data_IF_014201359817
#
_entry.id   IF_014201359817
#
_cell.length_a   1.000
_cell.length_b   1.000
_cell.length_c   1.000
_cell.angle_alpha   90.00
_cell.angle_beta   90.00
_cell.angle_gamma   90.00
#
_symmetry.space_group_name_H-M   'P 1'
#
loop_
_entity.id
_entity.type
_entity.pdbx_description
1 polymer ?
#
# COMPACT_ATOMS: atom_id res chain seq x y z
N UNK A 1 33.27 -26.26 -5.87
CA UNK A 1 32.43 -26.47 -6.58
C UNK A 1 31.50 -25.76 -7.25
N UNK A 2 32.13 -24.59 -7.36
CA UNK A 2 31.18 -22.98 -7.49
C UNK A 2 31.86 -22.37 -9.06
N UNK A 3 31.20 -22.49 -9.57
CA UNK A 3 31.06 -21.83 -11.52
C UNK A 3 29.41 -22.29 -11.60
N UNK A 4 28.65 -22.59 -11.18
CA UNK A 4 27.24 -23.14 -11.84
C UNK A 4 26.29 -21.57 -11.45
N UNK A 5 26.73 -21.48 -10.05
CA UNK A 5 25.62 -20.47 -9.68
C UNK A 5 25.67 -18.81 -10.23
N UNK A 6 26.71 -18.26 -10.71
CA UNK A 6 26.92 -16.78 -11.03
C UNK A 6 26.17 -16.89 -12.92
N UNK A 7 26.27 -18.31 -13.35
CA UNK A 7 25.31 -18.00 -14.54
C UNK A 7 24.20 -17.93 -14.89
N UNK A 8 23.05 -17.58 -13.95
CA UNK A 8 22.19 -18.06 -14.15
C UNK A 8 21.10 -16.53 -14.36
N UNK A 9 22.34 -15.82 -14.10
CA UNK A 9 21.40 -13.83 -13.84
C UNK A 9 21.88 -13.25 -15.39
N UNK A 10 22.17 -13.95 -16.52
CA UNK A 10 22.40 -13.56 -17.71
C UNK A 10 21.36 -13.61 -18.45
N UNK A 11 20.29 -14.52 -18.43
CA UNK A 11 19.08 -14.86 -19.61
C UNK A 11 17.96 -14.28 -18.96
N UNK A 12 17.62 -12.54 -18.92
CA UNK A 12 16.47 -11.91 -18.78
C UNK A 12 16.58 -11.56 -20.37
N UNK A 13 15.68 -12.59 -21.05
CA UNK A 13 15.11 -11.85 -22.65
C UNK A 13 14.07 -10.89 -22.24
N UNK A 14 14.48 -9.76 -23.70
CA UNK A 14 13.35 -9.02 -23.69
C UNK A 14 11.67 -9.67 -23.85
N UNK A 15 11.37 -10.88 -23.99
CA UNK A 15 10.73 -12.01 -24.23
C UNK A 15 10.40 -12.22 -22.39
N UNK A 16 11.41 -13.11 -21.64
CA UNK A 16 10.77 -12.52 -19.91
C UNK A 16 10.46 -11.20 -19.48
N UNK A 17 10.32 -10.13 -19.64
CA UNK A 17 10.18 -8.94 -19.21
C UNK A 17 8.87 -8.90 -20.05
N UNK A 18 8.26 -9.15 -20.99
CA UNK A 18 7.00 -9.00 -21.66
C UNK A 18 6.08 -10.16 -20.88
N UNK A 19 6.75 -11.52 -20.19
CA UNK A 19 5.67 -12.56 -19.89
C UNK A 19 5.65 -11.92 -18.58
N UNK A 20 6.83 -11.38 -17.80
CA UNK A 20 6.47 -10.85 -16.60
C UNK A 20 5.80 -9.88 -16.47
N UNK A 21 5.47 -8.90 -17.20
CA UNK A 21 4.65 -7.83 -17.30
C UNK A 21 3.70 -8.18 -18.46
N UNK A 22 2.84 -8.58 -17.50
CA UNK A 22 1.71 -9.29 -18.36
C UNK A 22 0.64 -8.12 -19.01
N UNK A 23 1.28 -6.89 -19.00
CA UNK A 23 0.62 -5.76 -19.49
C UNK A 23 2.36 -4.62 -20.64
N UNK A 24 1.89 -4.92 -21.84
CA UNK A 24 2.81 -4.63 -22.78
C UNK A 24 3.04 -2.77 -22.85
N UNK A 25 3.91 -2.05 -23.58
CA UNK A 25 3.85 -0.65 -23.07
C UNK A 25 2.76 -0.14 -24.52
N UNK A 26 2.07 -0.86 -25.25
CA UNK A 26 1.39 -0.14 -26.11
C UNK A 26 0.02 -0.48 -25.71
N UNK A 27 -0.24 -1.40 -24.57
CA UNK A 27 -1.69 -1.32 -24.17
C UNK A 27 -1.64 -0.09 -22.94
N UNK A 28 -0.12 0.17 -22.51
CA UNK A 28 -0.52 1.42 -21.38
C UNK A 28 -0.79 2.86 -22.24
N UNK A 29 -0.12 3.12 -23.66
CA UNK A 29 -0.67 4.07 -24.39
C UNK A 29 -1.92 3.33 -24.66
N UNK A 30 -2.48 2.42 -25.18
CA UNK A 30 -3.82 2.54 -25.76
C UNK A 30 -4.91 2.86 -24.41
N UNK A 31 -4.51 2.81 -23.30
CA UNK A 31 -5.09 3.25 -22.07
C UNK A 31 -5.09 4.66 -21.47
N UNK A 32 -4.23 5.50 -22.05
CA UNK A 32 -3.97 6.35 -22.15
C UNK A 32 -4.39 7.51 -23.19
N UNK A 33 -4.73 6.54 -24.64
CA UNK A 33 -5.30 7.58 -25.39
C UNK A 33 -6.54 7.11 -25.32
N UNK A 34 -7.34 6.29 -24.48
CA UNK A 34 -9.03 5.88 -24.47
C UNK A 34 -9.49 7.14 -22.96
N UNK A 35 -8.21 7.24 -22.25
CA UNK A 35 -8.48 8.49 -20.75
C UNK A 35 -8.95 9.96 -21.56
N UNK A 36 -7.49 10.00 -22.26
CA UNK A 36 -7.85 11.35 -23.34
C UNK A 36 -8.79 11.40 -23.91
N UNK A 37 -9.50 10.84 -25.01
CA UNK A 37 -10.62 10.43 -25.45
C UNK A 37 -11.76 11.19 -24.68
N UNK A 38 -11.94 9.95 -23.65
CA UNK A 38 -13.02 10.44 -22.80
C UNK A 38 -13.23 11.29 -22.10
N UNK A 39 -11.98 12.07 -21.83
CA UNK A 39 -11.53 14.00 -21.02
C UNK A 39 -11.98 14.49 -21.90
N UNK A 40 -11.53 14.42 -22.89
CA UNK A 40 -11.70 15.08 -24.29
C UNK A 40 -13.05 15.52 -24.62
N UNK A 41 -14.04 13.82 -24.40
CA UNK A 41 -15.79 14.01 -24.70
C UNK A 41 -16.56 15.04 -23.94
N UNK A 42 -15.88 15.30 -22.76
CA UNK A 42 -16.83 15.76 -21.59
C UNK A 42 -16.17 17.05 -21.46
N UNK A 43 -14.67 17.56 -21.90
CA UNK A 43 -14.07 19.17 -21.17
C UNK A 43 -14.52 19.88 -21.88
N UNK A 44 -15.09 20.98 -20.94
CA UNK A 44 -15.37 22.13 -21.61
C UNK A 44 -14.64 23.22 -21.39
N UNK A 45 -13.02 22.63 -20.95
CA UNK A 45 -11.96 24.11 -21.20
C UNK A 45 -10.88 23.67 -22.22
N UNK A 46 -11.24 22.68 -23.63
CA UNK A 46 -10.28 22.70 -24.42
C UNK A 46 -9.67 21.14 -24.24
N UNK A 47 -9.54 20.89 -25.41
CA UNK A 47 -9.07 19.97 -25.59
C UNK A 47 -6.98 19.82 -25.27
N UNK A 48 -6.84 18.38 -24.70
CA UNK A 48 -5.67 18.14 -23.90
C UNK A 48 -5.02 16.63 -24.54
N UNK A 49 -4.26 16.38 -24.46
CA UNK A 49 -3.02 15.78 -25.05
C UNK A 49 -2.75 14.22 -23.83
N UNK A 50 -2.69 13.50 -24.39
CA UNK A 50 -2.44 12.06 -23.47
C UNK A 50 -1.14 12.65 -22.44
N UNK A 51 -0.11 12.90 -23.18
CA UNK A 51 1.05 13.43 -22.54
C UNK A 51 0.68 14.42 -21.14
N UNK A 52 0.07 15.22 -21.51
CA UNK A 52 -0.32 16.74 -20.16
C UNK A 52 -0.99 15.51 -19.01
N UNK A 53 -2.10 14.74 -19.40
CA UNK A 53 -2.78 14.35 -18.66
C UNK A 53 -1.70 12.81 -17.63
N UNK A 54 -1.33 12.33 -18.37
CA UNK A 54 -0.16 11.55 -17.81
C UNK A 54 0.64 12.19 -17.10
N UNK A 55 1.58 14.00 -17.09
CA UNK A 55 1.73 14.64 -16.23
C UNK A 55 1.67 15.31 -15.08
N UNK A 56 0.33 15.30 -15.60
CA UNK A 56 -1.04 15.67 -13.92
C UNK A 56 -0.99 14.43 -13.26
N UNK A 57 -1.31 13.70 -14.00
CA UNK A 57 -1.57 12.39 -13.11
C UNK A 57 -0.32 12.09 -11.92
N UNK A 58 0.94 12.61 -12.63
CA UNK A 58 2.11 12.01 -12.41
C UNK A 58 2.36 12.97 -10.58
N UNK A 59 1.64 13.78 -10.93
CA UNK A 59 2.12 15.51 -10.21
C UNK A 59 0.95 14.71 -8.85
N UNK A 60 -0.42 14.62 -9.56
CA UNK A 60 -1.41 14.27 -7.82
C UNK A 60 -1.02 13.28 -7.41
N UNK A 61 -0.10 11.85 -8.29
CA UNK A 61 0.49 10.68 -7.57
C UNK A 61 1.59 11.02 -6.54
N UNK A 62 2.63 12.09 -6.68
CA UNK A 62 3.56 12.69 -5.85
C UNK A 62 3.02 13.35 -5.02
N UNK A 63 2.20 14.19 -4.85
CA UNK A 63 1.25 15.30 -4.07
C UNK A 63 0.93 14.07 -2.84
N UNK A 64 0.14 12.95 -3.47
CA UNK A 64 -0.43 12.11 -2.60
C UNK A 64 0.52 11.76 -1.72
N UNK A 65 1.42 10.68 -2.09
CA UNK A 65 2.36 10.27 -1.73
C UNK A 65 3.07 10.85 -0.39
N UNK A 66 3.28 12.20 -0.76
CA UNK A 66 4.05 13.08 0.30
C UNK A 66 3.19 13.46 1.52
N UNK A 67 1.84 13.67 1.06
CA UNK A 67 0.91 14.13 2.30
C UNK A 67 0.54 12.62 3.03
N UNK A 68 0.48 11.68 2.47
CA UNK A 68 0.53 10.04 3.43
C UNK A 68 1.66 10.31 3.78
N UNK A 69 2.65 10.63 3.57
CA UNK A 69 4.08 10.15 4.22
C UNK A 69 4.00 11.15 5.63
N UNK A 70 3.66 12.32 5.31
CA UNK A 70 3.42 13.50 6.32
C UNK A 70 2.70 13.32 7.23
N UNK A 71 1.45 12.72 7.21
CA UNK A 71 0.39 12.62 7.88
C UNK A 71 0.94 10.86 8.69
N UNK A 72 1.13 10.28 7.98
CA UNK A 72 2.27 8.99 8.91
C UNK A 72 3.29 9.52 9.62
N UNK A 73 3.77 10.16 9.45
CA UNK A 73 4.81 10.77 10.18
C UNK A 73 4.99 11.55 11.38
N UNK A 74 3.53 12.57 10.91
CA UNK A 74 2.87 13.37 12.21
C UNK A 74 2.23 13.02 13.55
N UNK A 75 1.70 11.58 13.01
CA UNK A 75 0.83 10.53 13.61
C UNK A 75 1.99 10.13 14.80
N UNK A 76 3.08 9.73 14.63
CA UNK A 76 3.70 9.66 15.62
C UNK A 76 5.15 10.58 16.35
N UNK A 77 4.85 11.93 15.76
CA UNK A 77 4.86 12.76 17.01
C UNK A 77 4.49 12.78 18.40
N UNK A 78 5.16 13.41 19.44
CA UNK A 78 4.53 12.60 20.75
C UNK A 78 4.59 14.59 20.82
N UNK A 79 4.57 15.48 20.30
CA UNK A 79 4.82 16.98 21.09
C UNK A 79 3.34 17.50 21.86
N UNK A 80 1.99 16.96 22.18
CA UNK A 80 1.53 17.50 22.74
C UNK A 80 -0.26 18.21 22.05
N UNK A 81 0.42 18.25 20.43
CA UNK A 81 -0.46 18.90 19.62
C UNK A 81 -1.63 17.93 19.36
N UNK A 82 -2.45 18.50 18.41
CA UNK A 82 -3.90 17.83 17.83
C UNK A 82 -3.29 17.78 16.50
N UNK A 83 -3.26 16.42 16.01
CA UNK A 83 -3.13 15.85 15.11
C UNK A 83 -4.44 16.58 13.41
N UNK A 84 -3.71 17.36 12.54
CA UNK A 84 -4.76 17.59 11.32
C UNK A 84 -4.08 16.89 10.42
N UNK A 85 -4.77 15.59 9.55
CA UNK A 85 -4.16 15.24 8.52
C UNK A 85 -4.48 16.30 7.33
N UNK A 86 -3.28 16.21 6.88
CA UNK A 86 -2.76 17.24 5.08
C UNK A 86 -3.54 15.66 3.90
N UNK A 87 -4.02 14.86 3.96
CA UNK A 87 -4.60 14.37 2.68
C UNK A 87 -5.84 14.54 2.84
N UNK A 88 -6.05 14.91 1.48
CA UNK A 88 -7.14 15.27 0.44
C UNK A 88 -8.25 13.31 0.39
N UNK A 89 -9.02 13.92 -0.03
CA UNK A 89 -9.92 12.54 -0.07
C UNK A 89 -9.57 11.71 -1.76
N UNK A 90 -9.12 12.91 -2.29
CA UNK A 90 -8.25 12.25 -3.41
C UNK A 90 -6.96 11.29 -3.31
N UNK A 91 -6.44 12.04 -2.71
CA UNK A 91 -5.59 10.99 -1.98
C UNK A 91 -5.44 10.14 -1.68
N UNK A 92 -6.36 9.97 -0.86
CA UNK A 92 -7.01 8.30 -0.45
C UNK A 92 -7.27 7.64 -1.25
N UNK A 93 -8.16 8.05 -1.94
CA UNK A 93 -8.54 7.04 -3.58
C UNK A 93 -7.07 6.74 -4.49
N UNK A 94 -6.40 7.79 -4.51
CA UNK A 94 -4.76 7.27 -5.40
C UNK A 94 -4.14 6.00 -4.50
N UNK A 95 -4.08 6.86 -3.02
CA UNK A 95 -3.58 5.75 -2.36
C UNK A 95 -3.99 4.25 -1.93
N UNK A 96 -5.36 4.17 -2.60
CA UNK A 96 -6.31 2.75 -2.34
C UNK A 96 -5.73 2.15 -4.10
N UNK A 97 -5.43 2.83 -5.17
CA UNK A 97 -5.55 2.53 -6.59
C UNK A 97 -3.59 2.20 -6.28
N UNK A 98 -3.31 2.44 -6.02
CA UNK A 98 -1.20 2.25 -5.58
C UNK A 98 -0.79 1.12 -4.95
N UNK A 99 -1.88 0.84 -3.80
CA UNK A 99 -1.68 -0.30 -1.84
C UNK A 99 -0.89 -1.28 -2.82
N UNK A 100 -1.89 -2.05 -3.87
CA UNK A 100 -0.81 -3.32 -4.14
C UNK A 100 0.22 -3.29 -5.03
N UNK A 101 0.74 -2.01 -5.13
CA UNK A 101 2.37 -1.48 -5.69
C UNK A 101 2.95 -1.64 -4.56
N UNK A 102 2.94 -1.57 -3.22
CA UNK A 102 3.52 -1.00 -2.09
C UNK A 102 3.79 -1.51 -1.28
N UNK A 103 2.68 -2.91 -1.14
CA UNK A 103 2.23 -4.00 0.22
C UNK A 103 3.91 -4.75 -0.16
N UNK A 104 4.47 -4.75 0.96
CA UNK A 104 5.47 -5.73 1.33
C UNK A 104 4.89 -7.30 0.82
N UNK A 105 5.52 -8.05 -0.12
CA UNK A 105 4.56 -9.51 0.47
C UNK A 105 5.10 -9.84 1.38
N UNK A 106 4.39 -10.77 2.21
CA UNK A 106 4.01 -11.58 3.46
C UNK A 106 5.11 -12.85 3.10
N UNK A 107 6.50 -12.46 3.99
CA UNK A 107 7.33 -12.81 4.04
C UNK A 107 6.89 -14.60 5.02
N UNK A 108 6.63 -15.41 4.68
CA UNK A 108 6.97 -16.69 5.54
C UNK A 108 7.72 -17.39 5.79
N UNK A 109 9.14 -17.14 5.27
CA UNK A 109 10.12 -17.80 5.80
C UNK A 109 11.63 -17.02 6.40
N UNK A 110 11.38 -15.95 6.71
CA UNK A 110 11.97 -14.92 7.57
C UNK A 110 11.60 -14.83 9.20
N UNK A 111 12.63 -15.26 9.72
CA UNK A 111 12.37 -15.53 11.33
C UNK A 111 11.98 -14.29 11.80
N UNK A 112 11.83 -13.06 11.07
CA UNK A 112 11.52 -11.27 11.86
C UNK A 112 10.19 -11.14 11.58
N UNK A 113 9.51 -12.12 10.52
CA UNK A 113 7.74 -12.04 10.60
C UNK A 113 7.04 -12.02 11.57
N UNK A 114 7.91 -12.78 12.73
CA UNK A 114 6.71 -12.96 14.01
C UNK A 114 6.90 -11.99 14.99
N UNK A 115 7.47 -11.27 14.86
CA UNK A 115 7.58 -9.67 15.69
C UNK A 115 6.50 -8.75 15.86
N UNK A 116 5.69 -8.55 14.66
CA UNK A 116 4.54 -8.16 14.22
C UNK A 116 3.09 -8.76 14.91
N UNK A 117 3.49 -10.28 15.19
CA UNK A 117 2.38 -10.72 15.13
C UNK A 117 2.03 -11.36 16.38
N UNK A 118 3.31 -10.92 17.86
CA UNK A 118 2.93 -11.08 19.42
C UNK A 118 2.44 -10.22 20.14
N UNK A 119 2.37 -9.03 19.51
CA UNK A 119 1.37 -8.00 19.90
C UNK A 119 -0.26 -8.19 20.11
N UNK A 120 -0.58 -8.75 19.04
CA UNK A 120 -2.21 -9.47 19.53
C UNK A 120 -2.63 -10.39 20.30
N UNK A 121 -1.56 -11.53 20.55
CA UNK A 121 -2.10 -12.15 21.28
C UNK A 121 -1.49 -12.27 22.93
N UNK A 122 -0.83 -11.20 23.56
CA UNK A 122 -1.05 -10.77 24.96
C UNK A 122 -2.20 -10.12 25.67
N UNK A 123 -2.43 -9.26 24.59
CA UNK A 123 -3.78 -8.62 24.39
C UNK A 123 -5.47 -9.44 24.61
N UNK A 124 -5.02 -10.42 23.69
CA UNK A 124 -6.01 -11.45 23.67
C UNK A 124 -6.05 -12.24 24.77
N UNK A 125 -5.08 -12.99 25.48
CA UNK A 125 -5.01 -13.70 26.63
C UNK A 125 -5.17 -12.77 28.22
N UNK A 126 -5.05 -11.65 27.88
CA UNK A 126 -4.97 -11.24 29.14
C UNK A 126 -7.05 -10.93 29.77
N UNK A 127 -7.39 -10.81 28.33
CA UNK A 127 -8.48 -10.50 28.01
C UNK A 127 -9.47 -12.07 28.62
N UNK A 128 -8.81 -13.24 28.10
CA UNK A 128 -9.15 -14.19 28.43
C UNK A 128 -9.35 -14.55 30.03
N UNK A 129 -8.38 -14.09 30.55
CA UNK A 129 -7.68 -14.22 31.56
C UNK A 129 -8.65 -13.18 32.67
N UNK A 130 -8.80 -12.21 32.06
CA UNK A 130 -9.38 -10.88 33.29
C UNK A 130 -11.49 -11.32 33.32
N UNK A 131 -11.66 -12.28 32.20
CA UNK A 131 -13.54 -12.78 31.98
C UNK A 131 -13.29 -14.42 32.48
N UNK A 132 -12.50 -15.35 32.73
CA UNK A 132 -12.02 -16.35 33.92
C UNK A 132 -11.85 -15.91 34.76
N UNK A 133 -11.08 -14.71 35.50
CA UNK A 133 -11.43 -14.47 36.56
C UNK A 133 -12.63 -13.96 37.51
N UNK A 134 -13.31 -13.02 36.42
CA UNK A 134 -14.58 -12.77 37.17
C UNK A 134 -15.63 -13.61 37.72
N UNK A 135 -15.65 -14.87 36.55
CA UNK A 135 -16.95 -15.83 37.04
C UNK A 135 -15.99 -17.03 38.24
N UNK A 136 -14.89 -16.57 38.98
CA UNK A 136 -14.57 -17.39 39.73
C UNK A 136 -14.39 -16.72 41.21
N UNK A 137 -15.12 -15.38 41.35
CA UNK A 137 -14.93 -14.62 42.27
C UNK A 137 -16.50 -14.67 42.77
N UNK A 138 -17.37 -15.10 41.46
CA UNK A 138 -18.93 -15.40 41.58
C UNK A 138 -19.54 -16.24 42.90
N UNK A 139 -18.80 -17.49 42.55
CA UNK A 139 -18.73 -18.87 43.13
C UNK A 139 -18.27 -18.93 44.74
N UNK A 140 -17.38 -17.46 45.21
CA UNK A 140 -17.15 -17.83 46.54
C UNK A 140 -17.92 -16.85 47.76
N UNK A 141 -19.11 -15.72 46.74
CA UNK A 141 -20.19 -15.11 47.53
C UNK A 141 -21.39 -15.96 48.06
N UNK A 142 -21.73 -17.44 47.67
CA UNK A 142 -22.76 -18.06 47.43
C UNK A 142 -22.32 -18.98 48.69
N UNK A 143 -21.38 -19.26 49.51
CA UNK A 143 -21.47 -20.35 50.60
C UNK A 143 -21.49 -20.01 52.01
#
# INVERSE_FOLDING_TARGET
>A
MDVEVSKRSRNFTDYDRNLLFRISYSQKNEAWDEITLKYNSSCQTGPRNAKQLHALYDGIKKKARKNLHDDKKNLFKTGGGTFTPQSDELDLKIATILKPQYQALTNCFDSSATYFQGKLLLLRWLTIWTKSNKYKQSYKSLR
#
